data_IF_046107976359
#
_entry.id   IF_046107976359
#
_cell.length_a   1.000
_cell.length_b   1.000
_cell.length_c   1.000
_cell.angle_alpha   90.00
_cell.angle_beta   90.00
_cell.angle_gamma   90.00
#
_symmetry.space_group_name_H-M   'P 1'
#
loop_
_entity.id
_entity.type
_entity.pdbx_description
1 polymer ?
#
# COMPACT_ATOMS: atom_id res chain seq x y z
N UNK A 1 -4.59 10.40 -14.13
CA UNK A 1 -5.43 10.16 -13.18
C UNK A 1 -5.40 10.82 -12.12
N UNK A 2 -6.38 11.32 -11.25
CA UNK A 2 -6.18 12.01 -10.17
C UNK A 2 -6.56 11.14 -8.96
N UNK A 3 -5.24 10.81 -8.24
CA UNK A 3 -5.15 10.22 -7.44
C UNK A 3 -6.01 10.27 -6.01
N UNK A 4 -6.02 11.86 -5.58
CA UNK A 4 -7.02 12.07 -4.50
C UNK A 4 -8.54 11.38 -5.09
N UNK A 5 -8.97 11.54 -6.27
CA UNK A 5 -10.42 11.22 -7.17
C UNK A 5 -10.35 9.84 -6.55
N UNK A 6 -9.19 8.99 -7.25
CA UNK A 6 -9.57 7.84 -6.62
C UNK A 6 -9.72 7.77 -5.40
N UNK A 7 -9.14 7.90 -4.68
CA UNK A 7 -9.10 7.47 -3.03
C UNK A 7 -10.45 7.46 -2.59
N UNK A 8 -11.38 8.97 -2.77
CA UNK A 8 -12.41 9.16 -2.75
C UNK A 8 -13.79 8.54 -3.35
N UNK A 9 -13.58 8.12 -4.50
CA UNK A 9 -14.27 6.81 -5.38
C UNK A 9 -14.52 5.57 -4.72
N UNK A 10 -12.65 5.36 -4.51
CA UNK A 10 -13.07 3.94 -3.55
C UNK A 10 -13.76 3.73 -2.01
N UNK A 11 -13.07 4.85 -1.45
CA UNK A 11 -13.83 5.08 0.03
C UNK A 11 -15.12 5.35 -0.39
N UNK A 12 -15.94 6.02 -1.05
CA UNK A 12 -16.96 5.63 -1.28
C UNK A 12 -17.99 4.53 -1.60
N UNK A 13 -17.29 4.01 -2.60
CA UNK A 13 -17.34 2.57 -2.60
C UNK A 13 -17.28 1.62 -1.77
N UNK A 14 -16.40 1.62 -0.94
CA UNK A 14 -16.30 0.77 0.58
C UNK A 14 -17.56 1.39 1.49
N UNK A 15 -17.98 2.46 1.52
CA UNK A 15 -18.84 2.69 2.48
C UNK A 15 -20.48 2.47 1.92
N UNK A 16 -20.69 2.51 0.58
CA UNK A 16 -21.69 2.26 0.56
C UNK A 16 -21.92 0.51 0.15
N UNK A 17 -20.83 -0.33 0.31
CA UNK A 17 -21.04 -1.65 0.05
C UNK A 17 -20.75 -2.52 1.72
N UNK A 18 -20.13 -2.29 2.32
CA UNK A 18 -19.45 -2.42 3.38
C UNK A 18 -18.36 -3.58 3.75
N UNK A 19 -18.08 -4.30 4.74
CA UNK A 19 -17.44 -5.17 4.86
C UNK A 19 -17.79 -6.51 4.06
N UNK A 20 -17.85 -7.70 3.16
CA UNK A 20 -18.30 -8.91 2.74
C UNK A 20 -18.87 -9.95 3.98
N UNK A 21 -19.73 -10.69 3.36
CA UNK A 21 -20.29 -11.36 4.29
C UNK A 21 -20.15 -13.06 3.63
N UNK A 22 -20.38 -13.42 4.95
CA UNK A 22 -20.32 -15.41 4.03
C UNK A 22 -21.36 -15.46 3.39
N UNK A 23 -22.36 -14.47 2.94
CA UNK A 23 -23.36 -14.95 2.10
C UNK A 23 -23.11 -14.87 0.78
N UNK A 24 -21.82 -14.42 0.40
CA UNK A 24 -21.49 -13.91 -0.95
C UNK A 24 -20.11 -15.01 -1.26
N UNK A 25 -20.26 -15.88 -1.98
CA UNK A 25 -19.77 -17.41 -2.85
C UNK A 25 -18.34 -16.88 -2.65
N UNK A 26 -17.66 -15.58 -2.88
CA UNK A 26 -15.91 -15.82 -2.68
C UNK A 26 -15.72 -15.25 -1.44
N UNK A 27 -16.96 -15.17 -0.30
CA UNK A 27 -16.50 -15.03 0.71
C UNK A 27 -17.08 -16.09 1.87
N UNK A 28 -17.61 -17.30 1.28
CA UNK A 28 -18.51 -18.01 1.94
C UNK A 28 -17.83 -18.56 3.32
N UNK A 29 -16.28 -19.03 3.12
CA UNK A 29 -15.37 -19.25 3.92
C UNK A 29 -14.29 -18.27 4.96
N UNK A 30 -14.55 -17.10 4.91
CA UNK A 30 -13.52 -16.23 5.31
C UNK A 30 -14.72 -15.17 5.82
N UNK A 31 -15.25 -15.12 7.41
CA UNK A 31 -15.38 -14.24 7.74
C UNK A 31 -14.97 -13.38 8.23
N UNK A 32 -15.16 -12.22 8.00
CA UNK A 32 -14.56 -11.05 8.14
C UNK A 32 -15.40 -9.97 9.23
N UNK A 33 -16.46 -10.32 9.95
CA UNK A 33 -17.21 -9.86 10.74
C UNK A 33 -16.42 -9.89 11.84
N UNK A 34 -15.18 -10.24 12.40
CA UNK A 34 -14.79 -9.34 13.41
C UNK A 34 -13.75 -8.43 13.32
N UNK A 35 -13.61 -8.49 11.94
CA UNK A 35 -12.58 -7.07 11.19
C UNK A 35 -13.70 -5.61 10.95
N UNK A 36 -14.45 -5.98 10.52
CA UNK A 36 -15.96 -5.37 10.64
C UNK A 36 -16.01 -4.55 11.95
N UNK A 37 -15.81 -5.10 13.45
CA UNK A 37 -16.49 -4.66 14.44
C UNK A 37 -15.28 -4.05 15.57
N UNK A 38 -13.98 -4.31 14.76
CA UNK A 38 -12.57 -3.85 14.90
C UNK A 38 -13.06 -2.52 15.03
N UNK A 39 -12.24 -1.62 16.08
CA UNK A 39 -11.50 -0.31 16.07
C UNK A 39 -10.05 -0.06 15.55
N UNK A 40 -9.80 0.77 14.25
CA UNK A 40 -8.78 1.05 13.98
C UNK A 40 -8.61 2.62 14.86
N UNK A 41 -6.83 2.85 14.90
CA UNK A 41 -6.19 3.64 14.89
C UNK A 41 -5.54 3.98 13.80
N UNK A 42 -4.73 5.10 13.55
CA UNK A 42 -4.21 5.33 12.43
C UNK A 42 -3.01 6.30 13.32
N UNK A 43 -2.76 5.85 14.55
CA UNK A 43 -1.56 6.34 15.03
C UNK A 43 -0.49 5.77 14.86
N UNK A 44 0.58 6.43 14.42
CA UNK A 44 1.98 6.78 13.94
C UNK A 44 2.55 5.74 15.17
N UNK A 45 3.51 4.62 15.30
CA UNK A 45 4.32 4.24 15.99
C UNK A 45 5.96 3.36 15.12
N UNK A 46 6.40 3.86 15.79
CA UNK A 46 7.90 3.31 14.93
C UNK A 46 8.16 1.79 14.94
N UNK A 47 8.43 0.85 13.84
CA UNK A 47 8.39 -0.65 14.23
C UNK A 47 9.78 -1.40 14.69
N UNK A 48 9.64 -1.65 16.23
CA UNK A 48 10.99 -2.33 16.37
C UNK A 48 11.43 -3.41 14.72
N UNK A 49 11.79 -3.11 13.73
CA UNK A 49 12.13 -3.80 13.10
C UNK A 49 14.11 -4.37 12.76
N UNK A 50 14.24 -5.97 13.04
CA UNK A 50 15.19 -6.42 12.85
C UNK A 50 15.35 -7.38 11.99
N UNK A 51 15.85 -6.83 10.94
CA UNK A 51 16.14 -7.72 9.38
C UNK A 51 17.59 -7.75 8.98
N UNK A 52 18.13 -8.70 8.28
CA UNK A 52 19.55 -8.72 7.74
C UNK A 52 19.03 -8.38 6.15
N UNK A 53 19.64 -7.40 5.58
CA UNK A 53 19.67 -7.57 4.09
C UNK A 53 20.28 -8.07 3.30
N UNK A 54 20.31 -9.17 1.97
CA UNK A 54 21.40 -10.04 1.80
C UNK A 54 22.11 -9.05 0.72
N UNK A 55 23.26 -9.55 0.55
CA UNK A 55 24.49 -8.68 -0.02
C UNK A 55 24.25 -8.57 -1.12
N UNK A 56 24.07 -6.72 -1.82
CA UNK A 56 24.20 -5.90 -2.74
C UNK A 56 22.60 -6.02 -3.06
N UNK A 57 21.40 -6.47 -2.28
CA UNK A 57 20.24 -6.12 -2.40
C UNK A 57 20.25 -4.62 -2.49
N UNK A 58 18.97 -4.03 -2.98
CA UNK A 58 18.05 -3.06 -2.83
C UNK A 58 17.23 -3.06 -1.38
N UNK A 59 16.95 -2.39 -0.80
CA UNK A 59 15.68 -2.50 0.07
C UNK A 59 14.92 -1.52 0.82
N UNK A 60 13.77 -1.58 0.36
CA UNK A 60 13.00 -0.36 0.92
C UNK A 60 11.86 -1.10 1.64
N UNK A 61 12.17 -0.15 2.86
CA UNK A 61 11.16 -0.95 4.56
C UNK A 61 9.78 0.10 4.11
N UNK A 62 9.00 0.00 4.48
CA UNK A 62 7.43 0.47 4.94
C UNK A 62 7.24 0.39 6.30
N UNK A 63 7.19 1.61 7.47
CA UNK A 63 6.83 0.94 8.96
C UNK A 63 5.56 1.71 8.67
N UNK A 64 4.35 1.22 8.91
CA UNK A 64 3.12 1.19 8.92
C UNK A 64 2.30 2.18 7.86
N UNK A 65 2.42 1.63 6.99
CA UNK A 65 2.42 2.45 5.33
C UNK A 65 3.19 3.19 4.80
N UNK A 66 4.40 3.78 5.35
CA UNK A 66 5.20 4.76 5.20
C UNK A 66 6.65 4.32 4.66
N UNK A 67 7.28 4.75 3.98
CA UNK A 67 8.20 4.32 3.15
C UNK A 67 9.30 4.87 4.42
N UNK A 68 10.58 3.94 4.73
CA UNK A 68 11.05 4.62 6.07
C UNK A 68 12.60 4.57 5.12
N UNK A 69 13.00 6.13 5.06
CA UNK A 69 14.44 6.67 4.44
C UNK A 69 15.43 5.47 4.93
N UNK A 70 15.51 5.69 6.60
CA UNK A 70 16.60 5.45 7.18
C UNK A 70 17.08 4.09 7.12
N UNK A 71 16.40 3.30 7.45
CA UNK A 71 15.62 1.95 7.37
C UNK A 71 15.92 1.13 5.97
N UNK A 72 15.92 1.88 4.93
CA UNK A 72 16.01 1.60 3.60
C UNK A 72 17.29 1.18 2.97
N UNK A 73 18.11 0.23 2.37
CA UNK A 73 18.92 0.21 1.87
C UNK A 73 18.73 1.05 0.08
N UNK A 74 18.61 1.98 -0.25
CA UNK A 74 18.46 2.33 -1.40
C UNK A 74 19.81 2.50 -2.37
N UNK A 75 20.98 1.87 -1.97
CA UNK A 75 22.22 2.26 -2.37
C UNK A 75 22.28 2.91 -3.92
N UNK A 76 23.55 2.53 -4.74
CA UNK A 76 23.87 2.59 -6.24
C UNK A 76 22.50 1.85 -7.16
N UNK A 77 21.18 2.86 -7.13
CA UNK A 77 20.28 2.43 -7.76
C UNK A 77 20.93 2.45 -9.48
N UNK A 78 20.65 1.79 -10.37
CA UNK A 78 21.31 1.64 -11.69
C UNK A 78 20.49 2.68 -12.37
N UNK A 79 21.53 3.61 -13.23
CA UNK A 79 21.21 4.11 -13.79
C UNK A 79 19.53 4.81 -14.61
N UNK A 80 18.71 5.38 -14.32
CA UNK A 80 17.54 5.64 -15.01
C UNK A 80 16.52 5.38 -14.31
N UNK A 81 16.59 4.74 -12.68
CA UNK A 81 15.87 4.39 -11.98
C UNK A 81 15.95 4.81 -10.93
N UNK A 82 14.55 4.92 -10.28
CA UNK A 82 14.15 6.03 -9.42
C UNK A 82 13.15 5.02 -8.27
N UNK A 83 13.54 5.19 -7.30
CA UNK A 83 12.99 5.07 -5.61
C UNK A 83 12.63 5.78 -4.74
N UNK A 84 11.29 5.66 -4.20
CA UNK A 84 10.80 7.02 -3.68
C UNK A 84 9.38 6.46 -2.77
N UNK A 85 8.47 7.40 -2.31
CA UNK A 85 7.17 6.85 -2.19
C UNK A 85 6.41 7.75 -3.26
N UNK A 86 5.07 7.06 -3.50
CA UNK A 86 4.33 7.42 -4.48
C UNK A 86 4.32 9.02 -4.22
N UNK A 87 4.38 9.50 -3.12
CA UNK A 87 4.17 11.33 -2.97
C UNK A 87 5.24 11.95 -3.75
N UNK A 88 6.63 11.10 -3.51
CA UNK A 88 7.71 11.53 -4.33
C UNK A 88 8.41 11.81 -5.55
N UNK A 89 7.22 11.11 -6.39
CA UNK A 89 6.54 11.09 -7.72
C UNK A 89 5.21 11.36 -8.30
N UNK A 90 5.53 12.43 -8.37
CA UNK A 90 3.87 13.66 -9.07
C UNK A 90 4.22 13.18 -10.76
N UNK A 91 4.32 11.81 -11.02
CA UNK A 91 4.13 10.99 -12.70
C UNK A 91 3.28 10.71 -12.79
N UNK A 92 2.59 11.44 -13.60
CA UNK A 92 1.00 11.06 -14.34
C UNK A 92 1.26 9.76 -14.89
N UNK A 93 2.43 9.10 -15.46
CA UNK A 93 2.88 7.60 -15.79
C UNK A 93 2.47 6.84 -15.00
N UNK A 94 2.24 6.90 -13.46
CA UNK A 94 2.33 5.65 -12.13
C UNK A 94 1.10 5.43 -12.70
N UNK A 95 -0.41 6.15 -13.04
CA UNK A 95 -1.45 6.15 -13.23
C UNK A 95 -1.70 5.17 -14.50
N UNK A 96 -0.98 4.85 -15.23
CA UNK A 96 -0.96 3.65 -17.23
C UNK A 96 -0.64 2.82 -17.04
N UNK A 97 0.10 2.44 -15.68
CA UNK A 97 0.27 0.80 -15.79
C UNK A 97 -0.88 -0.05 -15.56
N UNK A 98 -1.83 0.33 -15.06
CA UNK A 98 -2.98 -0.33 -15.04
C UNK A 98 -3.99 -0.38 -16.25
N UNK A 99 -3.60 0.56 -17.75
CA UNK A 99 -4.23 0.20 -18.98
C UNK A 99 -3.45 -0.80 -19.98
N UNK A 100 -1.77 -1.05 -19.23
CA UNK A 100 -1.37 -1.92 -20.26
C UNK A 100 -1.77 -3.06 -20.27
N UNK A 101 -2.37 -3.65 -19.53
CA UNK A 101 -3.63 -5.33 -19.64
C UNK A 101 -4.69 -5.05 -19.63
N UNK A 102 -5.80 -4.64 -21.25
CA UNK A 102 -6.52 -4.78 -21.64
C UNK A 102 -6.55 -5.15 -22.95
#
# INVERSE_FOLDING_TARGET
>A
MNWTEQREQAKAVFEANGFPGTKEELWRFTDVSPLANAKFSSDWKPANLEFQPLEGSLVAVFENGRLSREKSSLGDLPAGVRMGSILDFSDPRIGTLAETQS
#
